data_IF_561822690726
#
_entry.id   IF_561822690726
#
_cell.length_a   1.000
_cell.length_b   1.000
_cell.length_c   1.000
_cell.angle_alpha   90.00
_cell.angle_beta   90.00
_cell.angle_gamma   90.00
#
_symmetry.space_group_name_H-M   'P 1'
#
loop_
_entity.id
_entity.type
_entity.pdbx_description
1 polymer ?
#
# COMPACT_ATOMS: atom_id res chain seq x y z
N UNK A 1 6.04 -19.14 -19.72
CA UNK A 1 7.02 -19.77 -18.67
C UNK A 1 7.85 -20.81 -19.55
N UNK A 2 9.47 -20.47 -19.55
CA UNK A 2 10.14 -21.12 -20.21
C UNK A 2 10.46 -22.36 -19.48
N UNK A 3 10.57 -23.89 -19.99
CA UNK A 3 11.04 -24.56 -19.26
C UNK A 3 12.61 -24.66 -18.13
N UNK A 4 13.08 -23.56 -18.94
CA UNK A 4 14.31 -23.04 -18.27
C UNK A 4 14.23 -22.14 -16.89
N UNK A 5 13.35 -21.69 -16.31
CA UNK A 5 13.25 -21.05 -15.69
C UNK A 5 12.78 -21.37 -13.97
N UNK A 6 13.51 -21.05 -13.40
CA UNK A 6 13.39 -21.62 -11.57
C UNK A 6 11.74 -21.14 -11.36
N UNK A 7 11.49 -22.97 -10.59
CA UNK A 7 9.90 -22.85 -9.76
C UNK A 7 9.97 -21.32 -9.05
N UNK A 8 11.11 -21.05 -8.29
CA UNK A 8 10.85 -19.39 -7.54
C UNK A 8 10.47 -18.21 -8.64
N UNK A 9 10.95 -18.30 -9.65
CA UNK A 9 10.59 -17.50 -10.62
C UNK A 9 8.94 -17.31 -11.04
N UNK A 10 8.37 -18.27 -11.42
CA UNK A 10 6.81 -18.59 -11.41
C UNK A 10 6.22 -18.11 -10.21
N UNK A 11 6.90 -18.31 -9.01
CA UNK A 11 5.98 -17.92 -7.91
C UNK A 11 6.22 -16.32 -7.77
N UNK A 12 7.38 -15.53 -8.21
CA UNK A 12 7.62 -14.34 -8.23
C UNK A 12 5.79 -14.10 -9.35
N UNK A 13 6.24 -14.28 -10.31
CA UNK A 13 5.11 -14.34 -11.30
C UNK A 13 3.52 -14.14 -10.77
N UNK A 14 3.31 -15.33 -9.92
CA UNK A 14 2.14 -14.87 -9.43
C UNK A 14 2.26 -14.29 -8.29
N UNK A 15 2.95 -14.03 -7.79
CA UNK A 15 3.11 -12.62 -6.70
C UNK A 15 2.41 -11.46 -7.29
N UNK A 16 2.97 -10.78 -8.23
CA UNK A 16 2.89 -10.14 -9.15
C UNK A 16 1.40 -9.85 -10.05
N UNK A 17 1.02 -11.21 -10.17
CA UNK A 17 -0.37 -10.72 -11.39
C UNK A 17 -1.75 -10.04 -10.64
N UNK A 18 -2.59 -9.66 -11.45
CA UNK A 18 -3.73 -8.72 -10.56
C UNK A 18 -4.92 -9.70 -9.93
N UNK A 19 -4.99 -10.92 -11.08
CA UNK A 19 -5.43 -12.21 -9.88
C UNK A 19 -5.38 -12.63 -9.01
N UNK A 20 -3.75 -12.95 -8.58
CA UNK A 20 -3.00 -13.75 -7.73
C UNK A 20 -2.26 -13.45 -6.67
N UNK A 21 -2.55 -11.80 -6.87
CA UNK A 21 -1.28 -10.87 -5.51
C UNK A 21 -1.75 -11.35 -4.35
N UNK A 22 -2.90 -11.64 -4.22
CA UNK A 22 -3.26 -12.14 -2.80
C UNK A 22 -2.69 -13.31 -1.95
N UNK A 23 -2.36 -13.86 -3.16
CA UNK A 23 -1.27 -15.55 -2.23
C UNK A 23 -0.01 -15.39 -2.33
N UNK A 24 0.05 -14.84 -1.11
CA UNK A 24 1.69 -14.44 -0.96
C UNK A 24 2.70 -15.45 -0.20
N UNK A 25 1.94 -16.66 0.80
CA UNK A 25 2.77 -17.49 1.59
C UNK A 25 1.91 -18.80 0.92
N UNK A 26 2.62 -19.92 0.41
CA UNK A 26 2.10 -21.09 -0.64
C UNK A 26 3.06 -21.92 -1.07
N UNK A 27 2.80 -23.21 -1.71
CA UNK A 27 3.90 -23.67 -2.19
C UNK A 27 3.11 -24.10 -3.71
N UNK A 28 3.92 -24.59 -4.15
CA UNK A 28 3.26 -24.91 -5.37
C UNK A 28 3.76 -26.99 -5.70
N UNK A 29 2.13 -27.30 -6.02
CA UNK A 29 2.34 -29.10 -5.71
C UNK A 29 2.11 -29.39 -7.56
N UNK A 30 2.93 -30.52 -7.74
CA UNK A 30 2.05 -31.44 -9.07
C UNK A 30 2.10 -32.78 -8.35
N UNK A 31 1.16 -33.33 -9.35
CA UNK A 31 0.39 -34.65 -8.63
C UNK A 31 0.26 -35.09 -7.09
N UNK A 32 -0.18 -33.90 -6.26
CA UNK A 32 -0.19 -33.90 -4.82
C UNK A 32 1.26 -33.94 -3.99
N UNK A 33 2.50 -33.29 -4.86
CA UNK A 33 3.82 -33.46 -4.08
C UNK A 33 3.79 -32.45 -4.22
N UNK A 34 5.00 -31.88 -3.26
CA UNK A 34 5.54 -30.22 -3.26
C UNK A 34 6.72 -30.25 -3.95
N UNK A 35 6.49 -29.38 -4.99
CA UNK A 35 7.72 -29.30 -5.85
C UNK A 35 8.74 -28.12 -4.73
N UNK A 36 10.08 -28.21 -5.06
CA UNK A 36 11.43 -27.74 -4.72
C UNK A 36 11.16 -26.66 -5.57
N UNK A 37 11.54 -25.17 -4.72
CA UNK A 37 11.16 -23.92 -5.33
C UNK A 37 12.85 -23.40 -5.68
N UNK A 38 13.60 -24.10 -5.17
CA UNK A 38 14.92 -23.62 -6.24
C UNK A 38 15.49 -24.60 -7.55
N UNK A 39 14.32 -25.34 -7.95
CA UNK A 39 15.12 -26.45 -8.99
C UNK A 39 14.33 -25.76 -10.44
N UNK A 40 14.74 -25.91 -11.57
CA UNK A 40 14.18 -25.73 -12.66
C UNK A 40 13.16 -26.46 -12.98
N UNK A 41 12.32 -26.45 -13.54
CA UNK A 41 10.28 -26.78 -14.13
C UNK A 41 11.15 -28.14 -14.79
N UNK A 42 12.40 -27.51 -15.74
CA UNK A 42 12.75 -28.89 -16.44
C UNK A 42 12.88 -30.40 -16.09
N UNK A 43 13.33 -30.03 -14.64
CA UNK A 43 13.94 -30.93 -13.37
C UNK A 43 13.12 -31.54 -12.78
N UNK A 44 11.69 -31.28 -13.00
CA UNK A 44 10.23 -31.52 -11.96
C UNK A 44 9.85 -32.70 -12.52
N UNK A 45 10.02 -33.66 -11.62
CA UNK A 45 9.35 -35.02 -12.37
C UNK A 45 8.13 -35.26 -12.97
N UNK A 46 7.92 -35.79 -14.12
CA UNK A 46 6.80 -35.95 -15.18
C UNK A 46 6.13 -34.44 -15.54
N UNK A 47 6.80 -33.24 -15.53
CA UNK A 47 6.12 -31.85 -15.60
C UNK A 47 6.40 -31.76 -16.99
N UNK A 48 5.30 -31.79 -18.14
CA UNK A 48 5.15 -31.81 -19.26
C UNK A 48 4.60 -30.73 -19.79
N UNK A 49 4.42 -29.82 -21.13
CA UNK A 49 3.56 -28.91 -21.50
C UNK A 49 2.40 -28.98 -21.23
N UNK A 50 1.40 -28.43 -20.68
CA UNK A 50 -0.08 -28.53 -20.04
C UNK A 50 -0.43 -28.72 -19.35
N UNK A 51 1.18 -29.23 -18.34
CA UNK A 51 0.51 -29.79 -16.87
C UNK A 51 0.43 -28.94 -16.20
N UNK A 52 -0.75 -29.14 -15.31
CA UNK A 52 -1.08 -28.23 -14.40
C UNK A 52 -0.63 -28.77 -12.83
N UNK A 53 -0.23 -27.45 -12.22
CA UNK A 53 0.35 -27.40 -11.36
C UNK A 53 -0.70 -26.42 -10.25
N UNK A 54 -0.64 -26.86 -9.01
CA UNK A 54 -2.02 -26.65 -7.81
C UNK A 54 -1.15 -26.03 -6.54
N UNK A 55 -1.49 -24.53 -6.98
CA UNK A 55 -1.15 -23.85 -5.76
C UNK A 55 -1.60 -24.06 -4.17
N UNK A 56 -1.25 -24.26 -3.49
CA UNK A 56 -1.46 -24.62 -2.25
C UNK A 56 -0.94 -23.43 -0.90
N UNK A 57 -1.57 -22.75 -0.47
CA UNK A 57 -1.72 -22.03 0.79
C UNK A 57 -0.56 -22.56 1.92
N UNK A 58 0.19 -21.56 2.32
CA UNK A 58 1.05 -22.40 3.59
C UNK A 58 0.57 -21.62 4.85
N UNK A 59 1.05 -22.01 5.89
CA UNK A 59 0.90 -21.36 6.81
C UNK A 59 2.22 -20.03 7.16
N UNK A 60 1.61 -19.25 7.77
CA UNK A 60 2.48 -18.21 7.73
C UNK A 60 3.97 -18.25 9.04
N UNK A 61 4.67 -17.94 8.41
CA UNK A 61 6.29 -17.93 9.48
C UNK A 61 5.86 -16.76 9.93
N UNK A 62 6.62 -15.79 11.01
CA UNK A 62 7.26 -14.50 11.50
C UNK A 62 7.38 -13.79 10.24
N UNK A 63 8.80 -14.31 9.03
CA UNK A 63 9.46 -14.18 8.00
C UNK A 63 8.43 -13.65 6.76
N UNK A 64 7.12 -14.80 6.80
CA UNK A 64 6.18 -14.48 5.48
C UNK A 64 5.02 -13.34 5.94
N UNK A 65 4.85 -13.41 6.92
CA UNK A 65 3.74 -12.41 7.34
C UNK A 65 4.35 -11.15 7.31
N UNK A 66 5.85 -11.01 7.75
CA UNK A 66 6.22 -9.77 7.48
C UNK A 66 6.04 -8.99 6.14
N UNK A 67 6.41 -10.11 5.17
CA UNK A 67 6.48 -9.82 3.99
C UNK A 67 5.33 -9.44 3.34
N UNK A 68 4.09 -9.95 3.81
CA UNK A 68 2.55 -10.15 3.66
C UNK A 68 1.97 -8.76 4.15
N UNK A 69 2.74 -7.63 5.25
CA UNK A 69 2.02 -6.90 5.79
C UNK A 69 2.51 -5.61 4.80
N UNK A 70 4.31 -6.12 4.25
CA UNK A 70 4.62 -4.81 3.47
C UNK A 70 4.39 -5.04 1.90
N UNK A 71 3.63 -6.27 1.34
CA UNK A 71 3.12 -6.23 0.59
C UNK A 71 1.64 -5.53 0.34
N UNK A 72 1.12 -5.88 1.18
CA UNK A 72 -0.18 -5.11 1.31
C UNK A 72 -0.39 -3.88 0.99
N UNK A 73 0.37 -3.27 2.30
CA UNK A 73 0.90 -1.83 2.69
C UNK A 73 0.91 -1.11 1.03
N UNK A 74 2.05 -1.79 0.07
CA UNK A 74 2.46 -1.68 -1.06
C UNK A 74 1.70 -1.31 -1.90
N UNK A 75 0.60 -2.35 -1.62
CA UNK A 75 -0.38 -2.51 -2.86
C UNK A 75 -1.84 -0.84 -2.35
N UNK A 76 -1.77 -0.57 -1.04
CA UNK A 76 -2.91 0.24 -0.69
C UNK A 76 -2.35 1.81 -0.86
N UNK A 77 -0.75 1.89 -0.66
CA UNK A 77 -0.36 3.03 -0.86
C UNK A 77 0.03 3.11 -2.23
N UNK A 78 -0.19 2.11 -3.19
CA UNK A 78 -0.24 2.55 -5.01
C UNK A 78 -1.61 2.90 -5.05
N UNK A 79 -2.51 2.61 -4.53
CA UNK A 79 -4.21 2.59 -4.79
C UNK A 79 -4.09 3.79 -4.20
N UNK A 80 -3.92 4.32 -3.25
CA UNK A 80 -4.25 5.67 -2.30
C UNK A 80 -3.78 6.64 -3.33
N UNK A 81 -4.92 7.97 -2.95
CA UNK A 81 -4.53 9.13 -3.39
C UNK A 81 -2.87 9.54 -2.49
N UNK A 82 -2.23 9.84 -2.98
CA UNK A 82 -0.95 9.73 -1.60
C UNK A 82 -0.97 11.51 -1.40
N UNK A 83 -1.68 11.47 -0.33
CA UNK A 83 -1.79 12.91 0.69
C UNK A 83 -0.47 13.02 0.40
N UNK A 84 -0.10 14.57 -0.94
CA UNK A 84 0.79 15.22 -0.60
C UNK A 84 1.96 15.41 0.39
N UNK A 85 3.00 14.95 0.62
CA UNK A 85 4.07 15.30 2.00
C UNK A 85 4.40 16.51 1.48
N UNK A 86 3.72 17.41 0.56
CA UNK A 86 3.79 18.95 0.33
C UNK A 86 3.65 19.37 1.68
N UNK A 87 3.01 18.89 2.71
CA UNK A 87 2.94 19.36 3.72
C UNK A 87 4.62 19.87 4.13
N UNK A 88 5.62 19.97 3.82
CA UNK A 88 6.91 20.06 4.34
C UNK A 88 8.15 20.93 3.98
N UNK A 89 7.37 22.09 3.09
CA UNK A 89 8.14 23.10 2.82
C UNK A 89 8.28 24.26 3.17
N UNK A 90 7.17 24.55 3.97
CA UNK A 90 7.50 25.55 4.59
C UNK A 90 6.11 25.52 6.03
N UNK A 91 7.51 25.13 7.38
CA UNK A 91 6.71 24.69 8.63
C UNK A 91 5.59 26.02 9.01
N UNK A 92 4.91 27.10 8.59
CA UNK A 92 4.15 27.99 8.39
C UNK A 92 3.36 28.82 7.58
N UNK A 93 3.14 27.69 6.26
CA UNK A 93 1.67 28.30 5.26
C UNK A 93 1.12 27.20 5.53
N UNK A 94 -0.12 27.73 5.80
CA UNK A 94 -2.00 27.02 6.51
C UNK A 94 -1.88 26.71 4.74
N UNK A 95 -2.47 25.62 4.82
CA UNK A 95 -3.63 25.34 3.64
C UNK A 95 -4.72 26.42 3.52
N UNK A 96 -4.92 27.28 4.02
CA UNK A 96 -5.83 28.67 4.05
C UNK A 96 -4.97 30.06 3.70
N UNK A 97 -3.93 30.04 2.92
CA UNK A 97 -3.33 30.78 2.88
C UNK A 97 -4.49 32.03 1.89
N UNK A 98 -5.35 32.05 0.93
CA UNK A 98 -6.59 31.94 0.34
C UNK A 98 -7.60 32.90 1.44
N UNK A 99 -7.65 32.08 2.49
CA UNK A 99 -8.25 32.53 3.57
C UNK A 99 -8.01 33.80 4.09
N UNK A 100 -6.58 33.85 4.29
CA UNK A 100 -5.85 35.11 5.53
C UNK A 100 -5.50 35.86 4.36
N UNK A 101 -5.81 36.28 2.59
CA UNK A 101 -5.57 37.05 2.01
C UNK A 101 -6.64 38.03 1.78
N UNK A 102 -8.07 37.33 2.29
CA UNK A 102 -9.44 38.18 2.29
C UNK A 102 -9.35 38.94 3.47
N UNK A 103 -8.95 38.49 4.61
CA UNK A 103 -8.75 39.49 5.43
C UNK A 103 -7.95 40.34 5.48
N UNK A 104 -9.02 41.84 5.06
CA UNK A 104 -9.04 43.33 4.44
C UNK A 104 -8.01 43.52 5.22
N UNK A 105 -7.24 44.42 4.36
CA UNK A 105 -6.10 45.08 4.90
C UNK A 105 -6.41 46.72 5.79
N UNK A 106 -7.72 46.99 6.26
CA UNK A 106 -8.60 47.89 6.59
C UNK A 106 -8.97 48.35 8.09
N UNK A 107 -8.31 48.18 8.88
CA UNK A 107 -8.58 49.32 10.16
C UNK A 107 -7.82 48.59 11.20
N UNK A 108 -7.18 49.36 11.56
CA UNK A 108 -7.22 49.76 12.97
C UNK A 108 -6.04 48.92 13.95
N UNK A 109 -4.64 48.97 14.25
CA UNK A 109 -3.88 48.46 15.64
C UNK A 109 -4.77 47.95 16.38
N UNK A 110 -5.80 46.64 16.49
CA UNK A 110 -6.33 46.40 17.41
C UNK A 110 -5.61 44.84 17.55
N UNK A 111 -5.01 44.12 18.16
CA UNK A 111 -4.74 42.54 18.97
C UNK A 111 -5.49 41.53 18.47
N UNK A 112 -5.25 40.54 17.67
CA UNK A 112 -6.05 39.64 16.78
C UNK A 112 -7.01 39.25 18.14
N UNK A 113 -6.86 39.29 19.12
CA UNK A 113 -7.98 38.55 19.93
C UNK A 113 -8.72 39.49 20.65
N UNK A 114 -8.82 41.11 20.36
CA UNK A 114 -10.03 41.93 20.48
C UNK A 114 -11.01 41.69 20.29
N UNK A 115 -12.42 41.21 21.36
CA UNK A 115 -13.35 40.12 21.03
C UNK A 115 -14.00 38.86 21.36
N UNK A 116 -12.75 38.54 21.39
CA UNK A 116 -12.39 36.91 21.40
C UNK A 116 -12.92 36.42 23.37
N UNK A 117 -13.82 35.58 23.09
CA UNK A 117 -14.07 35.18 24.88
C UNK A 117 -13.91 33.60 25.05
N UNK A 118 -12.87 33.41 25.42
CA UNK A 118 -12.75 31.80 25.79
C UNK A 118 -13.04 31.33 26.14
N UNK A 119 -14.79 31.13 26.73
CA UNK A 119 -15.19 31.02 27.28
C UNK A 119 -16.65 30.41 26.62
N UNK A 120 -16.78 31.33 25.34
CA UNK A 120 -17.72 31.36 24.10
C UNK A 120 -17.59 29.84 23.89
N UNK A 121 -19.10 28.94 24.04
CA UNK A 121 -18.97 27.82 23.15
C UNK A 121 -18.39 28.34 21.37
N UNK A 122 -18.13 27.05 21.04
CA UNK A 122 -17.65 26.75 19.95
C UNK A 122 -18.35 26.87 18.99
N UNK A 123 -18.74 27.56 17.84
CA UNK A 123 -19.22 27.54 16.46
C UNK A 123 -18.91 26.54 15.43
N UNK A 124 -19.93 25.37 15.30
CA UNK A 124 -19.82 24.38 14.39
C UNK A 124 -19.98 24.42 12.99
N UNK A 125 -20.74 25.32 12.81
CA UNK A 125 -20.52 26.13 11.39
C UNK A 125 -19.63 26.10 10.07
N UNK A 126 -18.41 25.99 11.10
CA UNK A 126 -17.52 26.19 9.97
C UNK A 126 -16.44 25.20 10.13
N UNK A 127 -16.75 23.92 10.54
CA UNK A 127 -15.61 22.60 10.78
C UNK A 127 -16.54 21.66 9.06
N UNK A 128 -16.89 21.94 8.33
CA UNK A 128 -17.75 20.88 7.50
C UNK A 128 -17.29 20.88 6.18
N UNK A 129 -16.29 20.62 5.34
CA UNK A 129 -16.94 21.12 3.82
C UNK A 129 -17.57 19.57 3.67
#
# INVERSE_FOLDING_TARGET
VSSQEQVQDLRQSIVELPGTFQYTCFHLEFNGQRINDYIELSEVADLKADSEVTLVEDPYTEKEARIHVVRIRELIGAAGDRVDNLQGLSTGLSLHDSVASEVDTSESETHPLTGYDPNAPGTFSTILP
#
